data_IF_507643176427
#
_entry.id   IF_507643176427
#
_cell.length_a   1.000
_cell.length_b   1.000
_cell.length_c   1.000
_cell.angle_alpha   90.00
_cell.angle_beta   90.00
_cell.angle_gamma   90.00
#
_symmetry.space_group_name_H-M   'P 1'
#
loop_
_entity.id
_entity.type
_entity.pdbx_description
1 polymer ?
#
# COMPACT_ATOMS: atom_id res chain seq x y z
N UNK A 1 20.69 -9.11 9.43
CA UNK A 1 21.14 -10.10 9.27
C UNK A 1 22.72 -9.53 8.45
N UNK A 2 23.12 -10.96 8.77
CA UNK A 2 24.67 -10.68 8.59
C UNK A 2 25.37 -11.87 7.08
N UNK A 3 25.19 -11.56 5.77
CA UNK A 3 25.34 -12.96 4.73
C UNK A 3 26.43 -12.55 3.86
N UNK A 4 26.94 -13.47 3.44
CA UNK A 4 28.08 -13.38 2.60
C UNK A 4 27.01 -12.82 0.94
N UNK A 5 25.99 -13.16 0.78
CA UNK A 5 24.74 -13.21 -0.43
C UNK A 5 24.35 -11.59 -0.42
N UNK A 6 24.71 -10.60 -0.94
CA UNK A 6 24.16 -9.34 -1.44
C UNK A 6 23.69 -9.60 -2.86
N UNK A 7 22.42 -10.51 -3.38
CA UNK A 7 21.57 -10.38 -3.96
C UNK A 7 20.54 -9.54 -3.56
N UNK A 8 19.84 -9.08 -4.56
CA UNK A 8 18.74 -7.60 -4.29
C UNK A 8 17.42 -8.31 -3.85
N UNK A 9 17.30 -9.85 -4.43
CA UNK A 9 15.95 -10.29 -4.04
C UNK A 9 15.93 -10.44 -2.34
N UNK A 10 17.32 -11.37 -2.10
CA UNK A 10 17.37 -11.80 -0.39
C UNK A 10 17.43 -10.40 0.48
N UNK A 11 18.06 -9.32 -0.03
CA UNK A 11 17.94 -7.74 1.12
C UNK A 11 16.44 -7.41 0.84
N UNK A 12 15.67 -7.31 -0.16
CA UNK A 12 14.50 -6.94 -0.28
C UNK A 12 13.30 -8.13 0.71
N UNK A 13 13.58 -9.59 0.34
CA UNK A 13 13.10 -10.37 1.44
C UNK A 13 13.00 -10.52 2.81
N UNK A 14 14.55 -9.68 3.39
CA UNK A 14 14.77 -10.03 4.45
C UNK A 14 14.41 -8.42 5.30
N UNK A 15 14.28 -7.27 4.49
CA UNK A 15 13.94 -6.02 4.93
C UNK A 15 12.24 -6.17 4.80
N UNK A 16 11.17 -7.46 3.69
CA UNK A 16 10.04 -7.37 4.30
C UNK A 16 9.52 -7.62 5.68
N UNK A 17 10.36 -9.10 5.59
CA UNK A 17 10.35 -9.87 7.00
C UNK A 17 10.95 -9.06 7.98
N UNK A 18 11.24 -7.67 8.26
CA UNK A 18 11.52 -6.78 9.35
C UNK A 18 12.80 -6.70 9.71
N UNK A 19 13.82 -7.01 9.16
CA UNK A 19 14.91 -6.82 9.64
C UNK A 19 15.55 -5.47 9.04
N UNK A 20 16.09 -4.69 10.69
CA UNK A 20 16.36 -3.19 10.86
C UNK A 20 18.05 -3.22 10.41
N UNK A 21 18.42 -4.27 10.03
CA UNK A 21 19.60 -4.30 9.85
C UNK A 21 20.57 -5.23 8.54
N UNK A 22 21.51 -5.24 7.85
CA UNK A 22 21.46 -5.59 6.73
C UNK A 22 22.97 -5.46 6.50
N UNK A 23 24.04 -6.35 6.32
CA UNK A 23 25.42 -6.29 6.67
C UNK A 23 26.05 -7.47 5.95
N UNK A 24 27.02 -7.10 4.72
CA UNK A 24 27.94 -8.51 4.43
C UNK A 24 28.76 -9.19 5.42
N UNK A 25 29.00 -10.03 5.46
CA UNK A 25 29.59 -10.64 6.14
C UNK A 25 31.53 -10.28 6.01
N UNK A 26 32.00 -9.55 5.32
CA UNK A 26 32.92 -9.01 5.35
C UNK A 26 33.01 -7.95 5.28
N UNK A 27 32.27 -7.14 6.46
CA UNK A 27 32.40 -6.05 6.87
C UNK A 27 33.38 -6.16 8.15
N UNK A 28 34.69 -5.11 8.16
CA UNK A 28 35.34 -5.08 9.53
C UNK A 28 34.84 -5.29 10.79
N UNK A 29 35.23 -5.84 12.01
CA UNK A 29 34.89 -6.08 12.99
C UNK A 29 34.01 -4.32 14.11
N UNK A 30 34.49 -3.65 13.48
CA UNK A 30 34.28 -2.01 13.61
C UNK A 30 32.88 -1.37 12.96
N UNK A 31 33.10 -1.68 11.92
CA UNK A 31 32.14 -1.89 11.15
C UNK A 31 30.32 -2.07 11.65
N UNK A 32 30.61 -3.40 11.65
CA UNK A 32 30.20 -4.20 12.19
C UNK A 32 29.53 -3.90 13.66
N UNK A 33 30.30 -3.57 14.59
CA UNK A 33 29.93 -2.80 16.32
C UNK A 33 29.05 -1.83 16.00
N UNK A 34 29.68 -0.99 14.94
CA UNK A 34 28.84 0.41 14.87
C UNK A 34 27.52 0.16 14.45
N UNK A 35 27.59 -1.10 13.58
CA UNK A 35 26.12 -1.22 12.62
C UNK A 35 24.57 -1.87 14.48
N UNK A 36 25.57 -2.52 14.81
CA UNK A 36 24.72 -3.22 15.60
C UNK A 36 23.99 -1.65 16.64
N UNK A 37 25.15 -0.99 16.89
CA UNK A 37 24.68 0.32 17.98
C UNK A 37 24.02 0.98 17.24
N UNK A 38 24.12 1.12 15.58
CA UNK A 38 22.89 2.02 15.05
C UNK A 38 21.51 1.35 15.35
N UNK A 39 21.22 0.21 15.06
CA UNK A 39 20.21 -0.56 15.03
C UNK A 39 19.16 -0.74 16.94
N UNK A 40 20.43 -0.45 17.70
CA UNK A 40 19.79 -0.50 19.10
C UNK A 40 18.97 0.75 19.44
N UNK A 41 19.80 1.70 18.74
CA UNK A 41 19.83 3.22 18.89
C UNK A 41 18.10 2.89 18.09
N UNK A 42 17.76 2.29 17.42
CA UNK A 42 15.90 2.57 16.35
C UNK A 42 16.49 3.14 15.05
N UNK A 43 17.55 2.82 14.88
CA UNK A 43 18.32 3.37 13.56
C UNK A 43 17.99 2.07 12.44
N UNK A 44 18.90 2.15 11.56
CA UNK A 44 19.37 1.09 10.43
C UNK A 44 20.83 0.94 10.18
N UNK A 45 21.18 -0.58 9.90
CA UNK A 45 22.45 -0.41 9.41
C UNK A 45 22.36 -1.30 7.89
N UNK A 46 22.62 -0.80 6.80
CA UNK A 46 22.38 -1.05 5.38
C UNK A 46 23.80 -1.38 4.97
N UNK A 47 24.51 -2.00 3.89
CA UNK A 47 25.88 -1.97 3.35
C UNK A 47 25.21 -1.33 1.78
N UNK A 48 26.03 -0.88 1.79
CA UNK A 48 26.16 -0.13 0.52
C UNK A 48 25.09 -1.02 -0.65
N UNK A 49 26.11 -1.89 -0.67
CA UNK A 49 24.90 -3.09 -2.01
C UNK A 49 23.84 -3.28 -1.31
N UNK A 50 22.99 -3.45 -0.36
CA UNK A 50 21.65 -3.67 0.10
C UNK A 50 20.99 -2.50 -0.14
N UNK A 51 21.84 -1.01 -0.12
CA UNK A 51 21.00 0.30 0.10
C UNK A 51 21.12 0.50 -1.34
N UNK A 52 21.88 0.50 -2.64
CA UNK A 52 21.50 -0.07 -3.96
C UNK A 52 20.64 -0.31 -4.42
N UNK A 53 20.36 -1.79 -4.34
CA UNK A 53 19.21 -2.89 -3.89
C UNK A 53 18.12 -2.36 -3.85
N UNK A 54 18.08 -1.45 -2.28
CA UNK A 54 16.41 -0.79 -2.14
C UNK A 54 16.33 0.02 -2.85
N UNK A 55 17.25 1.48 -3.33
CA UNK A 55 17.05 2.35 -4.05
C UNK A 55 16.31 1.83 -5.42
N UNK A 56 16.91 0.89 -6.36
CA UNK A 56 17.03 0.39 -7.22
C UNK A 56 15.36 -0.20 -7.24
N UNK A 57 14.80 -1.18 -6.46
CA UNK A 57 13.66 -2.00 -6.10
C UNK A 57 12.91 -0.47 -6.16
N UNK A 58 12.60 0.31 -5.59
CA UNK A 58 11.82 1.61 -5.18
C UNK A 58 11.78 2.20 -6.45
N UNK A 59 12.79 2.51 -7.16
CA UNK A 59 12.81 3.27 -8.50
C UNK A 59 12.33 2.34 -9.60
N UNK A 60 12.58 1.06 -9.67
CA UNK A 60 11.97 0.40 -10.47
C UNK A 60 10.41 -0.07 -10.49
N UNK A 61 10.16 -0.15 -9.30
CA UNK A 61 8.62 -0.13 -9.17
C UNK A 61 7.57 0.87 -9.91
N UNK A 62 7.30 0.77 -10.68
CA UNK A 62 6.41 1.93 -11.53
C UNK A 62 5.23 2.36 -10.91
N UNK A 63 5.35 3.44 -10.70
CA UNK A 63 3.78 4.32 -9.85
C UNK A 63 2.71 3.17 -10.61
N UNK A 64 1.65 3.26 -9.66
CA UNK A 64 0.64 2.08 -10.03
C UNK A 64 0.10 3.08 -11.11
N UNK A 65 -0.21 1.98 -12.35
CA UNK A 65 -0.51 2.42 -13.74
C UNK A 65 -1.90 2.80 -13.17
N UNK A 66 -2.38 3.86 -13.42
CA UNK A 66 -3.86 4.68 -13.22
C UNK A 66 -4.72 4.27 -14.59
N UNK A 67 -5.79 3.77 -14.00
CA UNK A 67 -6.48 2.69 -14.97
C UNK A 67 -7.17 4.41 -15.53
N UNK A 68 -7.12 5.33 -16.68
CA UNK A 68 -7.77 6.17 -16.72
C UNK A 68 -9.21 6.35 -17.08
N UNK A 69 -9.31 4.87 -18.08
CA UNK A 69 -10.74 4.75 -18.39
C UNK A 69 -11.68 4.56 -17.29
N UNK A 70 -11.17 4.00 -16.14
CA UNK A 70 -11.69 3.53 -15.22
C UNK A 70 -12.07 4.81 -13.89
N UNK A 71 -11.43 5.55 -14.06
CA UNK A 71 -11.05 6.90 -13.52
C UNK A 71 -12.73 7.33 -14.22
N UNK A 72 -12.61 8.00 -14.95
CA UNK A 72 -13.46 8.46 -15.78
C UNK A 72 -14.65 7.97 -15.47
N UNK A 73 -14.80 7.17 -15.31
CA UNK A 73 -16.27 6.22 -14.80
C UNK A 73 -16.82 6.71 -13.47
N UNK A 74 -15.52 7.02 -12.39
CA UNK A 74 -15.62 7.46 -11.02
C UNK A 74 -16.66 9.58 -11.41
N UNK A 75 -16.56 9.89 -12.45
CA UNK A 75 -16.61 11.17 -12.57
C UNK A 75 -18.19 11.61 -12.67
N UNK A 76 -18.99 9.85 -12.99
CA UNK A 76 -19.71 10.06 -13.12
C UNK A 76 -21.15 9.92 -11.95
N UNK A 77 -19.77 9.50 -10.40
CA UNK A 77 -20.45 9.36 -9.68
C UNK A 77 -20.86 10.62 -8.38
N UNK A 78 -22.11 10.81 -7.76
CA UNK A 78 -22.44 12.08 -7.02
C UNK A 78 -21.52 12.21 -6.42
N UNK A 79 -20.60 13.17 -5.27
CA UNK A 79 -20.52 13.44 -4.27
C UNK A 79 -20.77 12.65 -2.83
N UNK A 80 -22.10 12.43 -2.45
CA UNK A 80 -22.44 11.19 -1.75
C UNK A 80 -22.10 9.45 -2.03
N UNK A 81 -22.01 9.44 -3.50
CA UNK A 81 -21.33 8.00 -3.89
C UNK A 81 -20.30 7.96 -3.96
N UNK A 82 -19.43 8.71 -4.07
CA UNK A 82 -17.91 8.95 -3.90
C UNK A 82 -17.69 8.79 -2.82
N UNK A 83 -17.93 9.46 -1.72
CA UNK A 83 -18.03 9.64 0.13
C UNK A 83 -18.20 7.90 -0.05
N UNK A 84 -19.16 7.20 -0.56
CA UNK A 84 -19.62 5.74 0.20
C UNK A 84 -18.52 4.98 -0.57
N UNK A 85 -18.52 5.13 -1.72
CA UNK A 85 -16.83 4.14 -2.24
C UNK A 85 -15.89 4.31 -1.25
N UNK A 86 -15.61 5.70 -1.18
CA UNK A 86 -13.96 5.81 -0.50
C UNK A 86 -13.94 5.09 0.45
N UNK A 87 -15.15 4.97 1.26
CA UNK A 87 -15.26 4.52 2.95
C UNK A 87 -15.37 2.60 2.72
N UNK A 88 -16.41 2.00 1.61
CA UNK A 88 -15.68 1.35 1.22
C UNK A 88 -14.63 0.33 1.05
N UNK A 89 -13.95 1.51 0.39
CA UNK A 89 -12.44 0.95 -0.09
C UNK A 89 -11.63 0.39 1.16
N UNK A 90 -12.00 1.45 2.11
CA UNK A 90 -11.25 1.90 3.77
C UNK A 90 -11.75 0.07 4.19
N UNK A 91 -12.79 -0.44 3.71
CA UNK A 91 -12.92 -1.82 4.28
C UNK A 91 -14.33 -1.71 5.32
N UNK A 92 -15.05 -0.93 5.56
CA UNK A 92 -16.14 -0.51 6.24
C UNK A 92 -17.08 -0.97 5.76
N UNK A 93 -17.93 -1.70 6.98
CA UNK A 93 -19.22 -2.27 6.23
C UNK A 93 -20.62 -1.30 6.32
N UNK A 94 -21.80 -1.54 5.98
CA UNK A 94 -22.48 -0.28 6.19
C UNK A 94 -23.36 0.36 6.83
N UNK A 95 -22.97 -0.35 8.25
CA UNK A 95 -23.53 0.38 9.29
C UNK A 95 -22.35 1.23 9.71
N UNK A 96 -21.06 0.67 9.71
CA UNK A 96 -20.13 1.79 9.74
C UNK A 96 -20.07 2.88 9.18
N UNK A 97 -20.03 2.94 8.35
CA UNK A 97 -20.37 4.05 6.71
C UNK A 97 -21.56 4.58 7.47
N UNK A 98 -22.72 4.13 7.75
CA UNK A 98 -23.57 4.90 7.91
C UNK A 98 -23.65 5.81 9.26
N UNK A 99 -23.35 4.93 10.41
CA UNK A 99 -22.52 5.63 11.66
C UNK A 99 -21.64 7.22 11.65
N UNK A 100 -20.19 6.37 10.41
CA UNK A 100 -20.10 7.96 10.31
C UNK A 100 -20.21 9.15 9.32
N UNK A 101 -21.74 8.66 8.55
CA UNK A 101 -22.09 9.79 7.33
C UNK A 101 -23.29 10.62 8.39
N UNK A 102 -23.85 9.49 9.73
CA UNK A 102 -25.38 9.85 10.24
C UNK A 102 -26.65 9.71 9.25
N UNK A 103 -26.57 8.73 8.72
CA UNK A 103 -27.55 8.49 7.74
C UNK A 103 -28.03 7.06 8.43
N UNK A 104 -29.25 6.41 7.30
CA UNK A 104 -29.26 4.74 7.59
C UNK A 104 -28.65 4.22 7.32
N UNK A 105 -28.42 3.11 7.51
CA UNK A 105 -27.34 1.52 6.61
C UNK A 105 -28.49 1.35 5.27
N UNK A 106 -29.37 1.20 5.46
CA UNK A 106 -30.11 1.40 4.02
C UNK A 106 -30.16 2.43 2.84
N UNK A 107 -29.42 3.72 3.13
CA UNK A 107 -29.08 4.90 2.95
C UNK A 107 -27.68 4.52 2.02
N UNK A 108 -26.78 4.35 2.61
CA UNK A 108 -25.36 3.43 2.71
C UNK A 108 -25.40 2.41 1.57
N UNK A 109 -26.20 1.30 1.37
CA UNK A 109 -26.70 -0.04 0.40
C UNK A 109 -27.32 0.92 -0.86
N UNK A 110 -27.90 1.79 -0.06
CA UNK A 110 -28.51 2.64 -1.95
C UNK A 110 -26.99 3.12 -2.40
N UNK A 111 -26.75 3.88 -1.97
CA UNK A 111 -25.75 4.20 -2.42
C UNK A 111 -24.57 3.70 -3.46
N UNK A 112 -24.05 2.77 -2.20
CA UNK A 112 -22.91 1.99 -2.90
C UNK A 112 -23.51 1.12 -4.17
N UNK A 113 -24.64 0.98 -4.14
CA UNK A 113 -25.40 0.06 -5.28
C UNK A 113 -25.42 0.40 -6.63
N UNK A 114 -25.89 2.39 -6.47
CA UNK A 114 -26.01 3.22 -7.22
C UNK A 114 -24.60 3.43 -8.04
N UNK A 115 -23.37 3.64 -6.85
CA UNK A 115 -22.32 3.77 -7.02
C UNK A 115 -21.85 2.76 -8.26
N UNK A 116 -22.13 1.06 -7.73
CA UNK A 116 -21.59 0.34 -8.56
C UNK A 116 -22.35 0.47 -9.72
N UNK A 117 -23.44 0.63 -10.04
CA UNK A 117 -23.82 0.43 -11.66
C UNK A 117 -23.39 1.89 -12.24
N UNK A 118 -22.93 2.60 -11.49
CA UNK A 118 -22.42 4.20 -12.31
C UNK A 118 -20.86 3.30 -13.08
N UNK A 119 -20.19 2.60 -12.12
CA UNK A 119 -18.85 2.47 -12.36
C UNK A 119 -18.54 1.29 -13.28
N UNK A 120 -19.68 0.23 -13.49
CA UNK A 120 -19.97 -0.75 -13.74
C UNK A 120 -19.20 -1.74 -12.94
N UNK A 121 -19.65 -2.01 -11.49
CA UNK A 121 -19.12 -2.95 -10.81
C UNK A 121 -20.27 -3.88 -10.41
N UNK A 122 -20.05 -5.02 -10.26
CA UNK A 122 -20.96 -6.04 -10.50
C UNK A 122 -21.26 -6.82 -9.02
N UNK A 123 -20.16 -6.44 -8.23
CA UNK A 123 -20.43 -6.52 -6.71
C UNK A 123 -19.26 -5.88 -6.10
N UNK A 124 -19.54 -5.85 -4.63
CA UNK A 124 -18.63 -4.82 -3.53
C UNK A 124 -17.16 -5.45 -3.86
N UNK A 125 -16.70 -6.50 -4.08
CA UNK A 125 -15.32 -6.44 -4.36
C UNK A 125 -14.64 -5.80 -5.75
N UNK A 126 -15.11 -6.36 -6.68
CA UNK A 126 -15.06 -5.72 -7.63
C UNK A 126 -15.07 -4.01 -7.59
N UNK A 127 -16.10 -3.37 -6.96
CA UNK A 127 -16.05 -1.66 -6.68
C UNK A 127 -14.76 -1.79 -5.56
N UNK A 128 -14.16 -1.95 -5.30
CA UNK A 128 -12.95 -1.82 -4.17
C UNK A 128 -11.89 -1.64 -5.19
N UNK A 129 -11.84 -3.07 -5.90
CA UNK A 129 -10.54 -3.61 -6.88
C UNK A 129 -10.52 -1.89 -7.62
N UNK A 130 -12.03 -1.60 -8.50
CA UNK A 130 -12.13 -0.45 -9.23
C UNK A 130 -11.21 0.89 -8.43
N UNK A 131 -11.93 0.90 -7.47
CA UNK A 131 -11.32 2.02 -6.92
C UNK A 131 -9.83 2.38 -6.51
N UNK A 132 -9.16 1.11 -6.29
CA UNK A 132 -7.93 1.02 -6.24
C UNK A 132 -6.89 1.08 -7.63
N UNK A 133 -8.09 0.83 -8.68
CA UNK A 133 -6.92 0.95 -10.03
C UNK A 133 -7.62 2.20 -11.05
N UNK A 134 -8.29 2.79 -10.21
CA UNK A 134 -8.57 4.44 -10.53
C UNK A 134 -7.03 5.17 -10.20
N UNK A 135 -6.77 4.72 -9.04
CA UNK A 135 -5.89 5.77 -8.14
C UNK A 135 -6.98 6.26 -6.98
N UNK A 136 -8.07 6.23 -6.73
CA UNK A 136 -8.84 6.41 -6.18
C UNK A 136 -8.29 5.84 -4.75
N UNK A 137 -7.45 6.45 -3.87
CA UNK A 137 -7.22 6.29 -2.15
C UNK A 137 -7.94 6.64 -1.57
N UNK A 138 -8.02 5.59 0.26
CA UNK A 138 -8.91 6.53 1.48
C UNK A 138 -7.57 7.14 1.99
#
# INVERSE_FOLDING_TARGET
>A
MLTTFDQDDIVLAALRAGANGFLSKTVSPAELVAGINEVVGGGGALSAAATAALIGHMTDSPPPVIDQELLRRFDALTPRERDVVVLVASGLGNDEIAAQMSVSPFTVKTHAVRAMTKVGARDRAQLVSFTFRAGLYP
#
